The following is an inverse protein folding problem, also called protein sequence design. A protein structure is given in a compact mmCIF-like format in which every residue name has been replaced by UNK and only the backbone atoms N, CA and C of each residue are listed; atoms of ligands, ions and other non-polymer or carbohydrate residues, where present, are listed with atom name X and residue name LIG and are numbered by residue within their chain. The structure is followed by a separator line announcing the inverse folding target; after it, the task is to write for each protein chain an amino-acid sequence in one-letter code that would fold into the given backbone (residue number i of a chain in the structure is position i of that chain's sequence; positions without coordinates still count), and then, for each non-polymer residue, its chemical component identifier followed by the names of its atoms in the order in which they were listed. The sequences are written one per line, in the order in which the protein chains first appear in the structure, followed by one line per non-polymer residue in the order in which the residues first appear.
data_IF_581354667972
#
_entry.id   IF_581354667972
#
_cell.length_a   1.000
_cell.length_b   1.000
_cell.length_c   1.000
_cell.angle_alpha   90.00
_cell.angle_beta   90.00
_cell.angle_gamma   90.00
#
_symmetry.space_group_name_H-M   'P 1'
#
loop_
_entity.id
_entity.type
_entity.pdbx_description
1 polymer ?
#
# COMPACT_ATOMS: atom_id res chain seq x y z
N UNK A 1 -1.57 -4.77 -8.08
CA UNK A 1 -2.58 -2.71 -7.83
C UNK A 1 -1.43 -2.40 -8.73
N UNK A 2 -1.91 -1.43 -10.04
CA UNK A 2 -1.21 -0.23 -10.54
C UNK A 2 -1.78 1.21 -10.25
N UNK A 3 -0.54 1.73 -10.05
CA UNK A 3 -0.41 2.96 -9.41
C UNK A 3 0.16 3.61 -10.94
N UNK A 4 -0.58 5.10 -10.78
CA UNK A 4 -0.15 6.08 -11.90
C UNK A 4 1.25 6.88 -10.68
N UNK A 5 2.13 7.21 -11.10
CA UNK A 5 3.19 7.69 -10.59
C UNK A 5 4.22 8.76 -11.57
N UNK A 6 3.73 10.28 -11.18
CA UNK A 6 4.29 11.23 -12.06
C UNK A 6 5.70 11.76 -11.08
N UNK A 7 6.99 12.19 -11.69
CA UNK A 7 7.62 13.30 -11.29
C UNK A 7 7.36 14.44 -11.26
N UNK A 8 7.24 15.58 -10.42
CA UNK A 8 6.79 16.92 -10.63
C UNK A 8 7.72 17.22 -10.12
N UNK A 9 9.49 17.07 -10.00
CA UNK A 9 10.11 17.98 -9.91
C UNK A 9 11.17 18.14 -10.74
N UNK A 10 12.16 19.24 -10.56
CA UNK A 10 13.17 19.46 -11.88
C UNK A 10 14.35 18.48 -11.70
N UNK A 11 14.29 17.72 -11.45
CA UNK A 11 15.32 16.40 -11.48
C UNK A 11 15.00 15.33 -11.34
N UNK A 12 15.55 14.30 -11.98
CA UNK A 12 15.62 12.57 -11.99
C UNK A 12 15.77 12.14 -10.81
N UNK A 13 15.07 11.29 -10.19
CA UNK A 13 14.92 11.39 -8.80
C UNK A 13 14.21 9.33 -8.82
N UNK A 14 14.39 9.38 -7.82
CA UNK A 14 13.58 7.65 -7.31
C UNK A 14 12.82 7.89 -6.08
N UNK A 15 11.76 6.85 -6.09
CA UNK A 15 10.83 6.96 -5.19
C UNK A 15 10.30 5.68 -4.62
N UNK A 16 10.00 5.46 -3.59
CA UNK A 16 9.09 4.26 -2.98
C UNK A 16 7.43 4.59 -2.86
N UNK A 17 6.86 3.64 -3.65
CA UNK A 17 5.02 3.69 -3.76
C UNK A 17 5.03 2.18 -2.56
N UNK A 18 4.09 2.94 -1.65
CA UNK A 18 3.75 2.24 -0.65
C UNK A 18 2.12 2.11 -0.82
N UNK A 19 1.71 0.57 -0.76
CA UNK A 19 0.35 0.28 -0.91
C UNK A 19 -0.08 -0.24 0.97
N UNK A 20 -1.36 0.16 1.44
CA UNK A 20 -1.23 -0.13 2.59
C UNK A 20 -3.17 -0.86 2.91
N UNK A 21 -3.47 -1.59 3.38
CA UNK A 21 -4.67 -2.05 3.46
C UNK A 21 -5.33 -1.87 5.10
N UNK A 22 -5.88 -1.57 5.05
CA UNK A 22 -7.39 -1.26 6.46
C UNK A 22 -8.23 -1.98 6.25
N UNK A 23 -8.83 -2.51 6.76
CA UNK A 23 -10.12 -3.79 7.12
C UNK A 23 -11.29 -2.88 8.48
N UNK A 24 -11.69 -1.83 7.96
CA UNK A 24 -13.11 -1.77 8.54
C UNK A 24 -13.79 -2.03 8.94
N UNK A 25 -14.36 -2.29 10.39
CA UNK A 25 -15.50 -3.06 11.02
C UNK A 25 -14.73 -4.44 11.28
N UNK A 26 -13.25 -4.27 11.12
CA UNK A 26 -13.01 -6.09 11.83
C UNK A 26 -13.12 -6.18 13.38
N UNK A 27 -13.69 -7.77 13.57
CA UNK A 27 -13.77 -7.97 14.93
C UNK A 27 -12.97 -8.11 15.44
N UNK A 28 -11.57 -8.38 15.30
CA UNK A 28 -10.14 -7.58 16.11
C UNK A 28 -9.52 -6.26 15.99
N UNK A 29 -8.96 -6.19 17.12
CA UNK A 29 -7.92 -5.35 17.24
C UNK A 29 -6.56 -5.25 16.40
N UNK A 30 -6.30 -4.07 15.42
CA UNK A 30 -5.88 -4.09 14.27
C UNK A 30 -4.83 -2.37 13.73
N UNK A 31 -3.75 -2.68 13.10
CA UNK A 31 -3.46 -1.19 12.96
C UNK A 31 -4.71 -0.37 12.03
N UNK A 32 -5.06 0.64 12.07
CA UNK A 32 -5.51 1.18 11.11
C UNK A 32 -5.04 0.96 9.73
N UNK A 33 -3.99 0.59 9.14
CA UNK A 33 -3.44 0.33 8.10
C UNK A 33 -2.36 -0.31 8.10
N UNK A 34 -2.30 -1.21 7.38
CA UNK A 34 -1.10 -2.25 7.51
C UNK A 34 -0.05 -2.21 5.63
N UNK A 35 1.36 -1.52 5.84
CA UNK A 35 1.61 -1.99 4.30
C UNK A 35 1.44 -3.51 3.68
N UNK A 36 0.98 -3.56 2.60
CA UNK A 36 1.00 -5.01 2.06
C UNK A 36 1.52 -4.67 0.68
N UNK A 37 2.37 -4.15 0.27
CA UNK A 37 3.73 -3.85 -1.20
C UNK A 37 3.69 -2.79 -0.94
N UNK A 38 5.24 -3.02 -1.56
CA UNK A 38 5.94 -1.62 -2.23
C UNK A 38 6.30 -2.04 -3.50
N UNK A 39 6.53 -0.98 -4.36
CA UNK A 39 7.79 -0.64 -5.43
C UNK A 39 8.53 0.46 -5.47
N UNK A 40 9.39 0.31 -5.86
CA UNK A 40 10.95 1.91 -5.98
C UNK A 40 10.60 2.10 -7.27
N UNK A 41 10.21 3.02 -7.94
CA UNK A 41 10.59 3.73 -9.37
C UNK A 41 11.33 4.59 -9.44
N UNK A 42 12.15 4.77 -10.48
CA UNK A 42 13.02 5.67 -10.87
C UNK A 42 12.31 6.71 -11.99
N UNK A 43 12.14 7.93 -12.31
CA UNK A 43 11.75 8.86 -13.03
C UNK A 43 12.78 9.46 -13.43
N UNK A 44 12.92 10.35 -14.62
CA UNK A 44 13.49 11.53 -15.06
C UNK A 44 12.11 12.73 -14.58
N UNK A 45 12.86 13.84 -14.73
CA UNK A 45 12.13 14.81 -14.90
C UNK A 45 10.85 15.41 -15.05
N UNK A 46 9.79 15.18 -14.89
CA UNK A 46 8.10 15.18 -15.62
C UNK A 46 7.88 13.88 -15.94
N UNK A 47 8.45 12.69 -16.34
CA UNK A 47 8.22 11.37 -16.33
C UNK A 47 6.89 11.03 -16.18
N UNK A 48 6.05 10.73 -16.41
CA UNK A 48 4.90 9.71 -15.85
C UNK A 48 5.38 8.13 -16.04
N UNK A 49 4.59 6.85 -14.99
CA UNK A 49 4.71 5.67 -15.76
C UNK A 49 3.55 5.10 -14.49
N UNK A 50 2.97 4.14 -14.86
CA UNK A 50 1.90 2.69 -14.56
C UNK A 50 2.90 2.47 -13.92
N UNK A 51 2.58 2.31 -12.48
CA UNK A 51 3.41 1.04 -11.25
C UNK A 51 2.74 -0.06 -10.86
N UNK A 52 3.29 -1.16 -11.40
CA UNK A 52 2.61 -2.86 -10.67
C UNK A 52 3.09 -2.91 -9.25
N UNK A 53 2.07 -2.66 -8.83
CA UNK A 53 2.61 -3.26 -7.03
C UNK A 53 2.02 -4.19 -6.60
N UNK A 54 2.78 -5.20 -6.60
CA UNK A 54 2.70 -6.74 -5.99
C UNK A 54 1.86 -6.63 -4.33
N UNK A 55 0.64 -6.63 -4.21
CA UNK A 55 -0.08 -6.86 -2.89
C UNK A 55 -0.21 -8.17 -2.11
N UNK A 56 0.42 -8.65 -1.06
CA UNK A 56 0.07 -9.60 -0.13
C UNK A 56 -0.93 -9.60 0.82
N UNK A 57 -1.93 -9.42 0.13
CA UNK A 57 -3.14 -9.56 1.29
C UNK A 57 -3.00 -10.46 2.66
N UNK A 58 -2.28 -11.98 3.04
CA UNK A 58 -1.73 -12.36 4.34
C UNK A 58 -1.19 -11.69 4.95
N UNK A 59 -0.19 -10.49 4.80
CA UNK A 59 0.14 -9.51 5.33
C UNK A 59 -1.01 -8.65 6.49
N UNK A 60 -2.05 -9.38 6.27
CA UNK A 60 -3.53 -8.76 7.00
C UNK A 60 -4.04 -10.06 7.68
N UNK A 61 -3.34 -10.98 7.67
CA UNK A 61 -3.60 -11.90 8.49
C UNK A 61 -3.77 -11.90 9.97
N UNK A 62 -4.69 -12.47 11.12
CA UNK A 62 -4.21 -11.93 12.01
C UNK A 62 -3.27 -13.37 12.86
N UNK A 63 -2.68 -13.60 13.95
CA UNK A 63 -2.17 -14.44 15.05
C UNK A 63 -3.04 -14.39 16.25
N UNK A 64 -4.35 -15.42 16.18
CA UNK A 64 -4.79 -15.56 17.23
C UNK A 64 -5.04 -16.90 17.94
N UNK A 65 -4.49 -16.98 19.09
CA UNK A 65 -4.21 -18.06 19.92
C UNK A 65 -3.35 -19.44 19.29
N UNK A 66 -2.28 -18.86 18.64
CA UNK A 66 -1.60 -19.44 18.39
C UNK A 66 -2.22 -20.07 16.81
N UNK A 67 -2.63 -19.76 16.26
CA UNK A 67 -3.69 -20.01 14.88
C UNK A 67 -3.14 -18.34 13.89
N UNK A 68 -3.28 -18.53 12.64
CA UNK A 68 -3.58 -17.79 11.73
C UNK A 68 -4.95 -17.66 11.15
N UNK A 69 -5.51 -16.38 11.69
CA UNK A 69 -6.68 -15.99 10.97
C UNK A 69 -6.65 -15.09 9.98
N UNK A 70 -7.58 -15.57 8.84
CA UNK A 70 -7.53 -14.44 7.93
C UNK A 70 -9.41 -14.06 8.06
N UNK A 71 -9.46 -12.55 8.23
CA UNK A 71 -11.25 -12.45 8.13
C UNK A 71 -11.55 -11.77 6.46
N UNK A 72 -12.85 -12.77 6.83
CA UNK A 72 -13.74 -12.62 5.57
C UNK A 72 -14.46 -11.11 5.34
N UNK A 73 -13.80 -9.86 5.57
CA UNK A 73 -14.14 -8.27 5.56
C UNK A 73 -13.39 -8.01 4.40
N UNK A 74 -13.85 -6.97 3.92
CA UNK A 74 -13.54 -6.16 3.15
C UNK A 74 -12.29 -5.36 3.30
N UNK A 75 -11.15 -5.57 2.01
CA UNK A 75 -10.03 -4.68 2.43
C UNK A 75 -9.85 -3.30 1.40
N UNK A 76 -10.18 -1.76 2.44
CA UNK A 76 -9.83 -0.82 2.01
C UNK A 76 -8.24 -0.98 1.35
N UNK A 77 -7.72 -0.21 0.35
CA UNK A 77 -6.59 0.10 -0.18
C UNK A 77 -6.28 1.34 0.49
N UNK A 78 -5.17 1.64 0.15
CA UNK A 78 -4.83 3.41 0.47
C UNK A 78 -3.04 3.29 -0.27
N UNK A 79 -2.83 4.18 -1.08
CA UNK A 79 -1.44 4.18 -1.86
C UNK A 79 -0.86 5.67 -1.46
N UNK A 80 0.06 5.61 -1.44
CA UNK A 80 1.21 6.53 -1.27
C UNK A 80 2.89 6.90 -1.02
N UNK A 81 3.03 7.97 -0.66
CA UNK A 81 4.74 7.70 -0.58
C UNK A 81 5.40 7.47 0.95
N UNK A 82 4.66 7.95 1.91
CA UNK A 82 4.45 7.73 2.88
C UNK A 82 3.09 7.23 3.96
N UNK A 83 3.02 6.92 5.29
CA UNK A 83 1.91 6.17 5.85
C UNK A 83 0.84 7.23 6.13
N UNK A 84 1.22 8.24 6.21
CA UNK A 84 0.51 9.42 6.96
C UNK A 84 -0.14 9.82 6.09
N UNK A 85 0.20 10.19 4.76
CA UNK A 85 -0.27 10.93 3.51
C UNK A 85 -0.79 9.84 2.74
N UNK A 86 -0.60 8.71 2.59
CA UNK A 86 -1.32 7.69 1.69
C UNK A 86 -3.01 7.65 1.74
N UNK A 87 -3.33 7.76 0.26
CA UNK A 87 -4.82 8.12 0.12
C UNK A 87 -5.61 6.84 -0.27
N UNK A 88 -6.87 6.54 -0.41
CA UNK A 88 -7.89 5.82 -0.65
C UNK A 88 -7.44 5.54 -2.07
N UNK A 89 -7.40 4.42 -2.91
CA UNK A 89 -7.44 4.01 -4.11
C UNK A 89 -8.31 2.89 -4.33
#
# INVERSE_FOLDING_TARGET
MVVAVTNTGDRPGSAVVQVYGSVPGSTYERPPRRLVGFAKVRLDAGESTELQIPVDRSQLDLRIDGAWVREDSPVEYSAGFDAATARRI
#
